data_IF_047865829432
#
_entry.id   IF_047865829432
#
_cell.length_a   1.000
_cell.length_b   1.000
_cell.length_c   1.000
_cell.angle_alpha   90.00
_cell.angle_beta   90.00
_cell.angle_gamma   90.00
#
_symmetry.space_group_name_H-M   'P 1'
#
loop_
_entity.id
_entity.type
_entity.pdbx_description
1 polymer ?
#
# COMPACT_ATOMS: atom_id res chain seq x y z
N UNK A 1 -2.46 -21.79 -29.86
CA UNK A 1 -3.52 -21.26 -28.76
C UNK A 1 -2.62 -21.19 -27.30
N UNK A 2 -2.37 -19.31 -27.55
CA UNK A 2 -1.87 -19.08 -26.32
C UNK A 2 -2.47 -18.95 -24.84
N UNK A 3 -2.74 -19.96 -24.02
CA UNK A 3 -3.47 -20.09 -22.92
C UNK A 3 -3.56 -19.07 -22.28
N UNK A 4 -4.65 -18.66 -21.58
CA UNK A 4 -4.75 -17.09 -20.78
C UNK A 4 -5.03 -17.66 -19.64
N UNK A 5 -4.00 -17.30 -18.87
CA UNK A 5 -3.38 -17.38 -17.25
C UNK A 5 -4.16 -16.46 -16.60
N UNK A 6 -4.23 -16.70 -15.46
CA UNK A 6 -5.19 -15.39 -14.46
C UNK A 6 -4.47 -15.71 -13.31
N UNK A 7 -4.20 -14.79 -12.32
CA UNK A 7 -3.97 -14.48 -11.31
C UNK A 7 -4.87 -14.83 -10.31
N UNK A 8 -4.23 -15.79 -9.07
CA UNK A 8 -5.02 -16.55 -8.50
C UNK A 8 -5.36 -15.62 -7.20
N UNK A 9 -4.68 -14.59 -6.96
CA UNK A 9 -5.26 -13.67 -6.18
C UNK A 9 -6.35 -12.39 -6.20
N UNK A 10 -6.29 -12.57 -7.64
CA UNK A 10 -7.46 -11.19 -8.22
C UNK A 10 -7.91 -11.61 -9.46
N UNK A 11 -7.54 -12.13 -9.75
CA UNK A 11 -8.34 -12.79 -11.26
C UNK A 11 -7.89 -11.99 -12.52
N UNK A 12 -6.76 -11.31 -12.73
CA UNK A 12 -5.98 -10.22 -13.67
C UNK A 12 -5.26 -11.25 -14.70
N UNK A 13 -5.34 -11.19 -15.54
CA UNK A 13 -4.73 -11.59 -16.82
C UNK A 13 -3.29 -11.83 -17.34
N UNK A 14 -2.52 -12.42 -17.02
CA UNK A 14 -1.41 -12.42 -16.68
C UNK A 14 -0.38 -13.10 -18.13
N UNK A 15 0.59 -12.59 -18.41
CA UNK A 15 1.64 -12.76 -19.44
C UNK A 15 2.37 -14.51 -18.93
N UNK A 16 2.84 -15.49 -19.42
CA UNK A 16 3.55 -16.31 -19.12
C UNK A 16 5.28 -15.62 -19.41
N UNK A 17 5.83 -16.24 -18.08
CA UNK A 17 6.79 -16.02 -17.60
C UNK A 17 7.03 -14.66 -17.08
N UNK A 18 6.05 -13.79 -16.34
CA UNK A 18 6.04 -13.22 -15.24
C UNK A 18 5.98 -13.41 -13.26
N UNK A 19 7.03 -13.10 -12.77
CA UNK A 19 7.37 -13.76 -11.39
C UNK A 19 6.46 -13.18 -10.39
N UNK A 20 5.38 -11.67 -10.69
CA UNK A 20 5.10 -10.84 -9.91
C UNK A 20 3.66 -10.53 -10.30
N UNK A 21 2.86 -10.83 -10.24
CA UNK A 21 1.16 -10.16 -10.54
C UNK A 21 1.40 -8.48 -10.26
N UNK A 22 1.02 -7.77 -12.05
CA UNK A 22 0.89 -6.08 -12.23
C UNK A 22 -0.04 -5.68 -11.41
N UNK A 23 -1.19 -6.21 -10.98
CA UNK A 23 -2.66 -5.88 -10.21
C UNK A 23 -2.28 -5.48 -8.80
N UNK A 24 -1.83 -6.93 -8.24
CA UNK A 24 -2.09 -7.32 -6.62
C UNK A 24 -0.65 -7.45 -6.51
N UNK A 25 0.18 -7.56 -7.42
CA UNK A 25 1.72 -7.88 -6.54
C UNK A 25 1.96 -8.83 -5.71
N UNK A 26 0.98 -10.14 -5.87
CA UNK A 26 1.01 -11.59 -5.86
C UNK A 26 2.09 -12.46 -6.52
N UNK A 27 3.48 -13.15 -5.57
CA UNK A 27 4.13 -13.68 -6.42
C UNK A 27 3.38 -15.30 -7.11
N UNK A 28 3.50 -14.97 -8.66
CA UNK A 28 3.06 -16.12 -9.39
C UNK A 28 4.28 -17.22 -9.56
N UNK A 29 3.66 -18.67 -9.23
CA UNK A 29 4.75 -19.59 -9.40
C UNK A 29 4.60 -20.52 -10.00
N UNK A 30 5.96 -20.70 -10.73
CA UNK A 30 6.46 -20.97 -11.97
C UNK A 30 6.50 -22.71 -11.74
N UNK A 31 5.23 -23.47 -12.66
CA UNK A 31 5.45 -25.16 -12.32
C UNK A 31 5.96 -25.91 -12.81
N UNK A 32 6.82 -26.62 -12.32
CA UNK A 32 7.38 -27.85 -12.74
C UNK A 32 7.13 -28.73 -10.94
N UNK A 33 6.31 -30.14 -11.58
CA UNK A 33 6.34 -31.32 -10.87
C UNK A 33 4.83 -30.86 -10.18
N UNK A 34 3.61 -31.04 -10.42
CA UNK A 34 2.08 -31.87 -9.40
C UNK A 34 3.40 -33.07 -8.40
N UNK A 35 2.85 -33.33 -7.32
CA UNK A 35 1.98 -33.93 -6.42
C UNK A 35 0.87 -33.72 -5.87
N UNK A 36 -0.47 -34.33 -6.42
CA UNK A 36 -1.38 -34.16 -5.85
C UNK A 36 -1.27 -35.09 -4.34
N UNK A 37 -1.71 -34.96 -3.45
CA UNK A 37 -2.63 -35.88 -2.44
C UNK A 37 -3.27 -35.22 -1.41
N UNK A 38 -4.62 -36.01 -2.36
CA UNK A 38 -6.00 -36.38 -1.45
C UNK A 38 -6.13 -36.94 -0.56
N UNK A 39 -6.50 -37.21 0.51
CA UNK A 39 -7.04 -38.00 2.07
C UNK A 39 -5.93 -37.35 2.78
N UNK A 40 -6.84 -36.83 4.01
CA UNK A 40 -7.98 -38.01 5.14
C UNK A 40 -8.05 -36.69 6.26
N UNK A 41 -9.36 -37.58 6.49
CA UNK A 41 -10.11 -36.79 7.77
C UNK A 41 -8.84 -37.39 9.12
N UNK A 42 -8.11 -37.10 9.81
CA UNK A 42 -8.06 -37.05 11.73
C UNK A 42 -8.28 -36.35 12.09
N UNK A 43 -9.62 -36.95 13.23
CA UNK A 43 -9.28 -35.90 14.29
C UNK A 43 -8.65 -36.71 15.36
N UNK A 44 -8.05 -35.93 16.10
CA UNK A 44 -7.37 -35.87 17.56
C UNK A 44 -7.54 -34.80 18.30
N UNK A 45 -8.43 -34.92 19.16
CA UNK A 45 -8.54 -34.51 20.63
C UNK A 45 -7.49 -33.43 20.88
N UNK A 46 -8.31 -32.31 21.69
CA UNK A 46 -7.12 -31.46 22.46
C UNK A 46 -6.99 -32.05 23.76
N UNK A 47 -5.28 -31.31 24.00
CA UNK A 47 -5.14 -31.62 25.03
C UNK A 47 -4.58 -30.07 25.55
N UNK A 48 -4.68 -29.32 26.44
CA UNK A 48 -4.18 -27.76 26.90
C UNK A 48 -2.47 -27.33 26.29
N UNK A 49 -2.50 -26.00 26.22
CA UNK A 49 -1.44 -25.10 26.38
C UNK A 49 -1.72 -23.81 26.51
N UNK A 50 -1.69 -23.13 27.73
CA UNK A 50 -1.61 -22.34 27.85
C UNK A 50 0.08 -21.99 27.49
N UNK A 51 0.96 -20.85 26.98
CA UNK A 51 0.54 -19.46 27.39
C UNK A 51 1.22 -17.82 25.90
N UNK A 52 0.84 -17.33 26.31
CA UNK A 52 1.58 -15.98 26.40
C UNK A 52 1.48 -14.91 26.47
N UNK A 53 1.38 -13.80 27.20
CA UNK A 53 1.28 -12.18 26.69
C UNK A 53 2.66 -11.70 26.06
N UNK A 54 2.40 -10.76 25.27
CA UNK A 54 2.97 -10.32 24.06
C UNK A 54 4.22 -9.24 25.44
N UNK A 55 5.56 -9.68 26.04
CA UNK A 55 6.29 -9.02 26.43
C UNK A 55 7.17 -8.00 25.05
N UNK A 56 7.75 -6.92 25.82
CA UNK A 56 8.41 -5.87 25.29
C UNK A 56 9.51 -6.58 24.32
N UNK A 57 9.17 -6.33 22.95
CA UNK A 57 10.88 -6.72 22.63
C UNK A 57 11.56 -5.37 22.14
N UNK A 58 11.72 -5.15 22.97
CA UNK A 58 13.53 -3.73 22.84
C UNK A 58 13.86 -3.71 21.74
N UNK A 59 14.69 -2.67 21.01
CA UNK A 59 15.85 -1.90 20.37
C UNK A 59 16.18 -2.98 19.97
N UNK A 60 16.83 -3.35 18.60
CA UNK A 60 18.36 -4.19 18.05
C UNK A 60 18.34 -3.05 17.23
N UNK A 61 19.05 -2.08 17.04
CA UNK A 61 19.49 -1.81 16.08
C UNK A 61 20.96 -2.12 15.37
N UNK A 62 21.71 -2.97 14.85
CA UNK A 62 22.86 -3.22 14.20
C UNK A 62 23.54 -1.63 13.62
N UNK A 63 24.37 -1.37 14.67
CA UNK A 63 25.21 -0.10 14.21
C UNK A 63 26.21 -1.00 13.48
N UNK A 64 26.37 -1.35 11.76
CA UNK A 64 27.90 -1.84 10.92
C UNK A 64 29.11 -0.40 11.20
N UNK A 65 29.61 -0.63 12.28
CA UNK A 65 30.82 0.35 12.18
C UNK A 65 32.16 -0.11 10.78
N UNK A 66 31.81 0.78 10.24
CA UNK A 66 32.86 0.68 9.18
C UNK A 66 34.33 0.46 8.87
N UNK A 67 35.26 -0.26 9.18
CA UNK A 67 36.13 -0.21 9.21
C UNK A 67 36.84 -1.13 8.58
N UNK A 68 37.36 -0.81 7.40
CA UNK A 68 38.12 -1.55 6.15
C UNK A 68 39.45 -0.76 6.02
N UNK A 69 40.25 -0.90 6.55
CA UNK A 69 41.30 -0.02 6.06
C UNK A 69 41.86 0.00 4.66
N UNK A 70 42.01 1.25 4.03
CA UNK A 70 42.25 1.78 2.85
C UNK A 70 43.62 1.46 2.38
N UNK A 71 44.33 0.66 1.50
CA UNK A 71 45.93 0.67 1.27
C UNK A 71 45.52 0.62 -0.28
N UNK A 72 45.97 1.93 -0.67
CA UNK A 72 46.34 1.95 -2.38
C UNK A 72 47.72 2.27 -2.32
N UNK A 73 47.95 1.73 -3.36
CA UNK A 73 49.29 1.84 -4.00
C UNK A 73 49.81 2.82 -4.61
N UNK A 74 51.29 3.38 -4.29
CA UNK A 74 51.57 4.72 -5.05
C UNK A 74 51.36 4.74 -6.17
N UNK A 75 50.68 5.80 -6.90
CA UNK A 75 50.38 6.25 -7.76
C UNK A 75 52.05 5.79 -8.71
N UNK A 76 52.31 5.75 -10.03
CA UNK A 76 53.24 5.70 -11.25
C UNK A 76 53.30 7.03 -11.60
N UNK A 77 54.29 7.73 -11.66
CA UNK A 77 54.96 8.81 -11.97
C UNK A 77 54.07 9.40 -13.35
N UNK A 78 53.30 10.27 -13.80
CA UNK A 78 51.85 10.32 -14.83
C UNK A 78 52.61 11.62 -15.23
N UNK A 79 53.93 12.30 -15.32
CA UNK A 79 53.71 13.32 -15.59
C UNK A 79 54.40 14.43 -17.17
N UNK A 80 54.63 13.45 -17.95
CA UNK A 80 55.19 14.35 -19.49
C UNK A 80 54.24 13.48 -20.60
N UNK A 81 53.44 12.44 -20.71
CA UNK A 81 53.11 12.59 -22.12
C UNK A 81 51.46 12.76 -22.41
N UNK A 82 50.83 13.17 -21.57
CA UNK A 82 49.42 13.65 -21.80
C UNK A 82 49.13 15.18 -22.05
N UNK A 83 50.72 16.31 -21.97
CA UNK A 83 50.23 17.33 -21.95
C UNK A 83 50.28 17.81 -23.94
N UNK A 84 50.39 16.67 -24.70
CA UNK A 84 50.61 17.08 -26.21
C UNK A 84 49.80 16.85 -27.27
N UNK A 85 48.47 16.13 -26.61
CA UNK A 85 47.41 15.54 -27.49
C UNK A 85 46.34 17.08 -27.33
N UNK A 86 46.26 17.79 -28.01
CA UNK A 86 45.20 19.02 -28.94
C UNK A 86 43.90 18.08 -28.62
N UNK A 87 43.22 18.98 -27.50
CA UNK A 87 41.84 18.25 -27.61
C UNK A 87 41.03 18.92 -28.70
N UNK A 88 40.24 17.69 -28.50
CA UNK A 88 39.09 17.79 -30.44
C UNK A 88 38.18 19.04 -29.90
N UNK A 89 38.35 19.23 -31.01
CA UNK A 89 37.23 20.78 -31.00
C UNK A 89 35.94 20.06 -31.05
N UNK A 90 34.72 21.06 -29.84
CA UNK A 90 33.23 20.30 -29.68
C UNK A 90 32.66 20.59 -31.66
N UNK A 91 31.99 19.59 -31.57
CA UNK A 91 31.26 20.01 -33.09
C UNK A 91 29.82 20.73 -32.67
N UNK A 92 30.03 22.22 -32.91
CA UNK A 92 28.85 22.78 -32.46
C UNK A 92 27.44 21.93 -33.06
N UNK A 93 26.73 20.98 -32.46
CA UNK A 93 25.32 20.63 -32.86
C UNK A 93 24.34 22.23 -32.49
N UNK A 94 23.79 22.39 -33.74
CA UNK A 94 22.79 23.62 -33.47
C UNK A 94 21.32 23.00 -33.59
N UNK A 95 21.58 23.29 -31.53
CA UNK A 95 20.30 22.63 -30.99
C UNK A 95 19.36 23.35 -31.75
N UNK A 96 17.36 22.40 -31.40
CA UNK A 96 16.61 23.25 -31.76
C UNK A 96 16.64 24.50 -31.57
N UNK A 97 16.19 25.60 -31.85
CA UNK A 97 16.28 26.73 -31.48
C UNK A 97 14.58 26.96 -31.17
N UNK A 98 14.63 26.81 -29.38
CA UNK A 98 13.08 26.68 -28.92
C UNK A 98 12.56 28.55 -29.34
N UNK A 99 11.84 28.88 -29.66
CA UNK A 99 10.87 30.13 -29.94
C UNK A 99 10.27 30.43 -28.57
N UNK A 100 10.37 31.88 -28.21
CA UNK A 100 9.30 32.21 -27.13
C UNK A 100 8.33 32.04 -27.87
N UNK A 101 7.91 31.99 -29.06
CA UNK A 101 6.10 31.99 -29.22
C UNK A 101 5.67 30.83 -29.00
N UNK A 102 6.59 29.52 -29.35
CA UNK A 102 6.13 28.43 -29.55
C UNK A 102 6.02 27.54 -27.95
N UNK A 103 6.53 28.35 -27.30
CA UNK A 103 6.32 28.51 -25.59
C UNK A 103 5.01 29.03 -25.06
N UNK A 104 5.14 29.90 -25.66
CA UNK A 104 3.66 30.99 -25.14
C UNK A 104 2.49 30.54 -25.44
N UNK A 105 2.07 30.00 -26.98
CA UNK A 105 0.93 29.36 -27.45
C UNK A 105 0.90 28.22 -26.52
N UNK A 106 2.01 27.09 -26.09
CA UNK A 106 1.51 25.88 -25.25
C UNK A 106 0.95 26.08 -24.53
N UNK A 107 1.32 27.43 -23.26
CA UNK A 107 1.03 27.71 -22.21
C UNK A 107 -0.63 28.06 -22.63
N UNK A 108 -1.06 29.05 -23.14
CA UNK A 108 -2.23 29.86 -22.99
C UNK A 108 -3.42 28.40 -23.40
N UNK A 109 -2.78 27.11 -24.22
CA UNK A 109 -3.57 26.01 -24.35
C UNK A 109 -3.52 25.35 -23.03
N UNK A 110 -2.22 25.32 -22.41
CA UNK A 110 -2.05 24.81 -21.32
C UNK A 110 -3.38 25.27 -19.91
N UNK A 111 -3.38 26.76 -20.14
CA UNK A 111 -4.29 27.26 -18.97
C UNK A 111 -5.27 27.42 -19.05
N UNK A 112 -5.92 27.00 -20.64
CA UNK A 112 -7.40 27.04 -21.13
C UNK A 112 -8.07 25.76 -20.82
N UNK A 113 -7.58 25.17 -21.20
CA UNK A 113 -7.79 23.57 -20.56
C UNK A 113 -7.87 23.20 -19.30
N UNK A 114 -6.90 23.88 -18.26
CA UNK A 114 -6.91 23.60 -16.86
C UNK A 114 -8.16 24.53 -16.15
N UNK A 115 -8.56 25.24 -16.85
CA UNK A 115 -9.95 26.13 -16.05
C UNK A 115 -10.64 25.70 -16.64
N UNK A 116 -11.00 24.82 -17.40
CA UNK A 116 -12.20 24.08 -17.57
C UNK A 116 -12.08 22.41 -16.68
N UNK A 117 -10.88 21.85 -16.16
CA UNK A 117 -10.45 20.60 -15.91
C UNK A 117 -10.69 20.68 -14.48
N UNK A 118 -9.70 22.09 -13.55
CA UNK A 118 -9.95 21.77 -12.48
C UNK A 118 -11.57 21.95 -11.41
N UNK A 119 -12.32 22.49 -11.87
CA UNK A 119 -13.50 23.24 -11.21
C UNK A 119 -14.13 21.41 -10.61
N UNK A 120 -14.07 20.68 -11.71
CA UNK A 120 -14.92 19.74 -11.72
C UNK A 120 -14.14 18.76 -11.00
N UNK A 121 -12.74 18.64 -11.03
CA UNK A 121 -12.14 17.92 -10.92
C UNK A 121 -11.81 17.76 -8.95
N UNK A 122 -12.43 19.20 -8.71
CA UNK A 122 -12.32 19.66 -6.85
C UNK A 122 -13.50 18.66 -6.56
N UNK A 123 -14.60 18.74 -7.10
CA UNK A 123 -15.79 18.71 -6.37
C UNK A 123 -15.67 17.07 -6.22
N UNK A 124 -15.77 16.59 -7.62
CA UNK A 124 -15.56 14.82 -7.82
C UNK A 124 -14.75 14.49 -6.82
N UNK A 125 -13.53 14.69 -7.15
CA UNK A 125 -12.32 13.47 -6.46
C UNK A 125 -12.28 13.83 -5.03
N UNK A 126 -12.32 14.93 -4.46
CA UNK A 126 -12.43 15.24 -3.17
C UNK A 126 -13.00 13.79 -2.62
N UNK A 127 -14.52 14.06 -3.00
CA UNK A 127 -15.57 13.17 -2.09
C UNK A 127 -15.41 12.09 -2.54
N UNK A 128 -15.03 11.59 -3.44
CA UNK A 128 -15.10 10.19 -3.98
C UNK A 128 -13.74 9.39 -3.00
N UNK A 129 -12.83 10.25 -2.96
CA UNK A 129 -11.74 9.93 -2.34
C UNK A 129 -12.05 9.84 -0.41
N UNK A 130 -12.56 10.66 0.17
CA UNK A 130 -13.20 10.92 1.13
C UNK A 130 -14.35 10.00 1.54
N UNK A 131 -14.96 9.28 0.34
CA UNK A 131 -15.93 8.53 0.56
C UNK A 131 -14.85 7.26 0.76
N UNK A 132 -14.12 6.53 -0.22
CA UNK A 132 -13.18 5.94 -0.48
C UNK A 132 -12.61 5.44 1.05
N UNK A 133 -11.98 6.45 1.78
CA UNK A 133 -11.29 6.53 2.89
C UNK A 133 -11.86 6.13 4.25
N UNK A 134 -13.26 6.43 3.84
CA UNK A 134 -14.74 6.22 4.88
C UNK A 134 -14.74 4.68 4.59
N UNK A 135 -14.84 4.16 3.37
CA UNK A 135 -14.97 2.70 3.43
C UNK A 135 -13.97 2.13 3.96
N UNK A 136 -12.76 2.47 3.57
CA UNK A 136 -11.81 1.79 4.18
C UNK A 136 -11.37 1.84 5.70
N UNK A 137 -11.65 2.82 6.29
CA UNK A 137 -11.91 2.85 7.49
C UNK A 137 -12.97 2.30 8.35
N UNK A 138 -14.45 1.87 7.81
CA UNK A 138 -15.42 1.26 8.01
C UNK A 138 -14.77 -0.29 8.08
N UNK A 139 -13.90 -0.86 7.61
CA UNK A 139 -13.50 -2.21 6.94
C UNK A 139 -12.29 -2.88 8.21
N UNK A 140 -11.46 -1.82 8.51
CA UNK A 140 -10.48 -1.80 9.76
C UNK A 140 -11.39 -1.57 10.92
N UNK A 141 -12.61 -1.23 11.20
CA UNK A 141 -13.30 -1.15 12.47
C UNK A 141 -14.07 -2.34 12.65
N UNK A 142 -14.23 -2.53 11.38
CA UNK A 142 -15.21 -4.13 11.37
C UNK A 142 -14.16 -4.90 11.82
N UNK A 143 -13.16 -5.75 11.46
CA UNK A 143 -11.71 -6.44 11.63
C UNK A 143 -11.55 -6.39 13.30
N UNK A 144 -11.81 -4.80 13.61
CA UNK A 144 -10.92 -4.77 15.10
C UNK A 144 -12.18 -5.21 16.36
N UNK A 145 -13.46 -5.12 15.80
CA UNK A 145 -14.86 -5.38 16.55
C UNK A 145 -14.55 -7.12 16.49
N UNK A 146 -14.41 -7.94 15.22
CA UNK A 146 -14.50 -8.79 15.31
C UNK A 146 -13.43 -9.90 16.27
N UNK A 147 -11.80 -8.98 15.51
CA UNK A 147 -10.91 -9.76 16.78
C UNK A 147 -11.22 -8.77 18.20
N UNK A 148 -11.53 -8.09 18.56
CA UNK A 148 -12.44 -8.15 20.19
C UNK A 148 -13.42 -9.33 20.98
N UNK A 149 -14.14 -9.35 19.80
CA UNK A 149 -15.32 -9.74 20.16
C UNK A 149 -14.53 -11.39 20.07
N UNK A 150 -13.22 -12.23 19.54
CA UNK A 150 -12.70 -13.37 19.40
C UNK A 150 -12.34 -13.01 21.20
N UNK A 151 -11.45 -12.12 21.48
CA UNK A 151 -10.75 -12.32 22.87
C UNK A 151 -11.21 -11.88 23.48
N UNK A 152 -12.81 -11.29 23.72
CA UNK A 152 -13.27 -11.38 25.01
C UNK A 152 -15.19 -11.72 24.60
N UNK A 153 -15.60 -12.34 25.56
CA UNK A 153 -16.56 -13.02 25.79
C UNK A 153 -18.37 -12.11 25.17
N UNK A 154 -17.84 -10.72 25.93
CA UNK A 154 -18.58 -9.85 25.86
C UNK A 154 -18.88 -9.28 24.28
N UNK A 155 -19.47 -9.83 23.65
CA UNK A 155 -19.48 -9.26 22.41
C UNK A 155 -20.29 -8.15 22.07
N UNK A 156 -19.66 -7.33 21.35
CA UNK A 156 -19.72 -5.62 21.33
C UNK A 156 -21.04 -6.06 20.26
N UNK A 157 -22.25 -4.98 20.19
CA UNK A 157 -23.05 -5.62 19.74
C UNK A 157 -23.43 -3.91 18.62
N UNK A 158 -23.01 -3.40 19.49
CA UNK A 158 -23.68 -1.70 19.00
C UNK A 158 -22.16 -1.17 18.58
N UNK A 159 -22.29 -0.08 17.72
CA UNK A 159 -20.93 1.04 17.67
C UNK A 159 -21.62 1.90 17.81
N UNK A 160 -20.61 2.59 18.70
CA UNK A 160 -20.57 3.58 19.47
C UNK A 160 -19.36 4.61 19.94
N UNK A 161 -19.29 5.86 19.15
CA UNK A 161 -18.07 6.38 19.84
C UNK A 161 -17.19 6.06 21.20
N UNK A 162 -18.11 5.40 22.42
CA UNK A 162 -17.26 4.68 23.45
C UNK A 162 -16.78 3.27 23.26
N UNK A 163 -17.16 3.16 22.19
CA UNK A 163 -16.72 1.56 21.72
C UNK A 163 -15.32 1.54 20.89
N UNK A 164 -15.38 2.87 20.02
CA UNK A 164 -13.74 3.06 19.58
C UNK A 164 -12.75 3.60 20.38
N UNK A 165 -13.41 3.73 21.79
CA UNK A 165 -11.98 4.35 22.73
C UNK A 165 -11.61 3.11 23.40
N UNK A 166 -12.56 2.25 23.30
CA UNK A 166 -12.44 0.66 24.10
C UNK A 166 -11.55 -0.01 22.98
N UNK A 167 -11.31 -0.07 21.76
CA UNK A 167 -10.87 -0.50 21.07
C UNK A 167 -9.06 -0.35 20.59
N UNK A 168 -9.14 1.42 21.27
CA UNK A 168 -7.91 1.77 21.36
C UNK A 168 -7.17 1.40 22.20
N UNK A 169 -7.81 1.51 23.31
CA UNK A 169 -7.09 1.01 24.86
C UNK A 169 -6.78 -0.66 24.79
N UNK A 170 -7.53 -1.50 24.15
CA UNK A 170 -7.58 -2.75 24.19
C UNK A 170 -6.62 -2.87 23.29
N UNK A 171 -5.97 -1.98 22.29
CA UNK A 171 -4.70 -2.26 21.38
C UNK A 171 -5.09 -2.70 20.23
N UNK A 172 -6.39 -2.99 19.77
CA UNK A 172 -6.93 -3.59 18.23
C UNK A 172 -6.82 -2.29 17.52
N UNK A 173 -7.32 -1.47 17.75
CA UNK A 173 -6.72 0.29 17.40
C UNK A 173 -5.30 0.98 17.70
N UNK A 174 -4.47 1.37 16.94
CA UNK A 174 -3.45 1.91 17.24
C UNK A 174 -3.68 3.39 17.49
N UNK A 175 -4.39 3.71 17.00
CA UNK A 175 -5.20 5.57 17.71
C UNK A 175 -6.26 5.29 17.08
N UNK A 176 -7.45 6.17 17.52
CA UNK A 176 -8.55 7.15 16.70
C UNK A 176 -8.75 7.01 15.01
N UNK A 177 -9.89 6.91 14.79
CA UNK A 177 -9.94 6.55 13.43
C UNK A 177 -10.19 7.92 12.57
N UNK A 178 -9.24 8.61 11.86
CA UNK A 178 -9.14 10.22 11.33
C UNK A 178 -10.88 9.79 10.28
N UNK A 179 -12.05 10.51 10.99
CA UNK A 179 -12.80 10.51 9.97
C UNK A 179 -13.07 11.87 8.87
N UNK A 180 -12.95 11.07 7.57
CA UNK A 180 -12.82 12.00 6.59
C UNK A 180 -13.74 13.28 6.19
N UNK A 181 -15.12 13.45 6.97
CA UNK A 181 -15.69 14.57 7.53
C UNK A 181 -16.12 14.37 8.25
N UNK A 182 -16.46 15.88 8.62
CA UNK A 182 -16.80 16.40 10.29
C UNK A 182 -18.09 15.53 10.94
N UNK A 183 -18.92 15.80 9.50
CA UNK A 183 -20.47 14.70 10.15
C UNK A 183 -20.39 13.31 10.09
N UNK A 184 -19.15 12.56 9.72
CA UNK A 184 -19.43 11.34 9.59
C UNK A 184 -19.29 10.41 10.89
N UNK A 185 -20.27 9.66 11.34
CA UNK A 185 -20.15 9.26 12.36
C UNK A 185 -20.44 7.54 11.86
N UNK A 186 -19.68 6.74 12.62
CA UNK A 186 -19.70 5.36 12.77
C UNK A 186 -20.75 4.78 13.55
N UNK A 187 -21.74 3.51 12.76
CA UNK A 187 -22.66 3.54 13.54
C UNK A 187 -23.07 1.39 12.85
N UNK A 188 -23.74 1.01 13.49
CA UNK A 188 -24.37 0.04 13.56
C UNK A 188 -26.05 -0.76 13.02
N UNK A 189 -26.25 -1.20 11.73
CA UNK A 189 -27.59 -1.10 11.83
C UNK A 189 -28.12 -2.10 12.83
N UNK A 190 -27.26 -3.58 13.08
CA UNK A 190 -28.06 -4.57 13.77
C UNK A 190 -26.68 -5.09 14.88
N UNK A 191 -26.67 -6.51 15.32
CA UNK A 191 -25.93 -6.77 16.38
C UNK A 191 -25.23 -7.53 15.23
N UNK A 192 -23.73 -6.84 15.29
CA UNK A 192 -22.12 -6.97 14.74
C UNK A 192 -22.48 -8.40 14.84
N UNK A 193 -22.91 -9.57 15.83
CA UNK A 193 -22.72 -10.38 15.77
C UNK A 193 -23.29 -11.81 14.85
N UNK A 194 -24.23 -11.39 14.64
CA UNK A 194 -24.94 -12.12 13.21
C UNK A 194 -24.56 -11.96 11.86
N UNK A 195 -24.97 -10.24 11.74
CA UNK A 195 -25.09 -10.25 10.28
C UNK A 195 -24.90 -8.55 10.25
N UNK A 196 -24.73 -7.68 11.66
CA UNK A 196 -24.41 -5.96 11.71
C UNK A 196 -23.77 -5.79 10.13
N UNK A 197 -23.89 -4.91 9.60
CA UNK A 197 -22.96 -4.18 8.98
C UNK A 197 -22.37 -2.84 9.57
N UNK A 198 -21.21 -2.38 9.43
CA UNK A 198 -20.81 -1.05 9.77
C UNK A 198 -21.42 0.16 8.36
N UNK A 199 -22.29 0.93 9.33
CA UNK A 199 -22.85 2.09 8.51
C UNK A 199 -21.61 3.20 8.82
N UNK A 200 -21.63 4.25 8.20
CA UNK A 200 -21.35 5.72 8.36
C UNK A 200 -22.71 6.63 7.63
N UNK A 201 -23.41 7.39 8.22
CA UNK A 201 -24.65 8.28 8.66
C UNK A 201 -24.09 9.15 7.17
N UNK A 202 -23.36 9.07 6.45
CA UNK A 202 -23.17 10.48 5.79
C UNK A 202 -23.05 9.90 4.14
N UNK A 203 -21.70 8.30 4.45
CA UNK A 203 -21.04 7.63 3.12
C UNK A 203 -22.33 6.71 2.97
N UNK A 204 -22.75 5.89 4.29
CA UNK A 204 -23.71 4.52 3.69
C UNK A 204 -23.06 3.68 4.15
N UNK A 205 -23.50 2.05 3.66
CA UNK A 205 -22.49 1.13 4.11
C UNK A 205 -21.63 0.87 2.72
N UNK A 206 -20.49 -0.18 3.33
CA UNK A 206 -19.26 -0.88 2.53
C UNK A 206 -20.25 -1.89 1.38
N UNK A 207 -20.07 -1.17 0.06
CA UNK A 207 -20.62 -2.14 -0.78
C UNK A 207 -19.14 -3.10 -1.20
#
# INVERSE_FOLDING_TARGET
MLGEIKCPQCGFQIISGQKLCRNCGSRLLENSSSESRTHESVEIHALAAEPAKPANLEKASPNLKQTRSEVNPPPPNFDQAFYLREPPQPIAKKGPEFTFLELMIVIAIILICAAMAIPNFKKCYRQQSREKACYANMRVILGAIEMYNMDYSAQQKTMNPNVEGLLVSGGYLKNHIPKPDMNCEYGATEDLTASGVIICKVHGTVQ
#
